data_IF_679010242626
#
_entry.id   IF_679010242626
#
_cell.length_a   1.000
_cell.length_b   1.000
_cell.length_c   1.000
_cell.angle_alpha   90.00
_cell.angle_beta   90.00
_cell.angle_gamma   90.00
#
_symmetry.space_group_name_H-M   'P 1'
#
loop_
_entity.id
_entity.type
_entity.pdbx_description
1 polymer ?
#
# COMPACT_ATOMS: atom_id res chain seq x y z
N UNK A 1 5.96 19.23 -6.07
CA UNK A 1 5.17 20.37 -5.50
C UNK A 1 4.59 20.38 -4.03
N UNK A 2 4.23 21.18 -3.93
CA UNK A 2 2.92 21.69 -2.45
C UNK A 2 2.01 21.87 -2.72
N UNK A 3 0.60 21.49 -1.77
CA UNK A 3 -0.96 22.06 -2.47
C UNK A 3 -1.45 21.59 -1.23
N UNK A 4 -2.54 22.29 -1.28
CA UNK A 4 -3.19 22.60 -0.38
C UNK A 4 -4.24 21.38 -0.52
N UNK A 5 -4.41 20.73 0.40
CA UNK A 5 -5.29 19.37 0.88
C UNK A 5 -5.56 18.98 2.65
N UNK A 6 -7.07 19.24 2.72
CA UNK A 6 -7.55 18.97 3.79
C UNK A 6 -7.05 19.79 4.99
N UNK A 7 -6.95 21.30 4.25
CA UNK A 7 -5.94 21.96 5.37
C UNK A 7 -4.66 22.41 5.56
N UNK A 8 -4.23 21.43 5.39
CA UNK A 8 -2.33 21.87 5.03
C UNK A 8 -1.88 21.51 3.87
N UNK A 9 -0.41 22.07 3.67
CA UNK A 9 0.44 21.42 2.05
C UNK A 9 0.75 20.05 2.36
N UNK A 10 0.22 19.83 1.32
CA UNK A 10 0.57 18.04 0.84
C UNK A 10 1.72 17.79 -0.13
N UNK A 11 2.36 16.94 -0.50
CA UNK A 11 3.57 16.88 -1.56
C UNK A 11 3.42 16.01 -2.29
N UNK A 12 3.10 15.96 -3.59
CA UNK A 12 3.01 15.66 -4.83
C UNK A 12 4.31 15.84 -5.33
N UNK A 13 4.16 14.74 -6.54
CA UNK A 13 5.38 14.22 -7.49
C UNK A 13 4.75 13.87 -8.65
N UNK A 14 4.94 14.57 -9.88
CA UNK A 14 4.12 14.32 -10.99
C UNK A 14 5.26 14.13 -12.12
N UNK A 15 5.69 12.90 -12.77
CA UNK A 15 6.05 12.70 -13.89
C UNK A 15 5.29 12.45 -15.08
N UNK A 16 6.17 11.78 -16.35
CA UNK A 16 4.99 11.69 -17.45
C UNK A 16 4.03 12.62 -17.97
N UNK A 17 3.97 13.88 -17.58
CA UNK A 17 2.55 14.58 -18.46
C UNK A 17 2.80 14.54 -19.69
N UNK A 18 1.91 13.91 -20.54
CA UNK A 18 1.54 13.77 -21.93
C UNK A 18 -0.30 14.11 -22.17
N UNK A 19 -0.76 14.46 -23.37
CA UNK A 19 -1.89 14.76 -23.41
C UNK A 19 -2.71 13.48 -23.18
N UNK A 20 -2.24 12.57 -23.71
CA UNK A 20 -2.65 11.20 -24.48
C UNK A 20 -2.47 10.03 -22.69
N UNK A 21 -1.60 10.52 -21.85
CA UNK A 21 -1.06 10.20 -20.76
C UNK A 21 -2.23 10.04 -19.93
N UNK A 22 -3.20 8.82 -19.28
CA UNK A 22 -3.35 8.74 -18.47
C UNK A 22 -3.30 8.85 -16.82
N UNK A 23 -4.04 9.43 -15.94
CA UNK A 23 -3.07 9.79 -14.64
C UNK A 23 -2.91 8.41 -14.17
N UNK A 24 -2.07 8.22 -13.22
CA UNK A 24 -2.01 7.50 -12.24
C UNK A 24 -1.44 7.61 -11.16
N UNK A 25 -2.43 7.64 -9.78
CA UNK A 25 -2.38 8.17 -8.76
C UNK A 25 -1.93 6.79 -8.09
N UNK A 26 -0.30 6.98 -7.26
CA UNK A 26 0.10 5.46 -6.98
C UNK A 26 -0.63 6.03 -5.13
N UNK A 27 -1.19 5.16 -4.10
CA UNK A 27 -1.01 5.41 -2.68
C UNK A 27 -0.51 4.60 -2.14
N UNK A 28 0.71 5.08 -1.67
CA UNK A 28 1.76 3.92 -0.97
C UNK A 28 1.05 3.63 0.23
N UNK A 29 2.09 2.36 0.78
CA UNK A 29 1.61 1.98 2.15
C UNK A 29 1.95 2.27 3.18
N UNK A 30 2.18 1.79 4.63
CA UNK A 30 2.52 1.72 5.51
C UNK A 30 1.39 1.70 6.89
N UNK A 31 0.54 2.42 7.08
CA UNK A 31 0.88 3.24 7.06
C UNK A 31 1.43 4.16 6.71
N UNK A 32 1.59 6.04 6.71
CA UNK A 32 2.86 6.82 6.74
C UNK A 32 4.46 6.41 5.86
N UNK A 33 4.12 5.69 4.86
CA UNK A 33 5.26 5.19 3.90
C UNK A 33 5.02 6.58 2.13
N UNK A 34 6.07 6.14 1.77
CA UNK A 34 6.32 7.35 0.73
C UNK A 34 7.08 6.33 -0.27
N UNK A 35 6.43 7.16 -1.76
CA UNK A 35 7.12 5.99 -2.99
C UNK A 35 7.80 6.68 -3.77
N UNK A 36 7.86 8.44 -3.27
CA UNK A 36 8.96 9.31 -3.47
C UNK A 36 10.59 8.81 -3.72
N UNK A 37 11.35 8.45 -2.76
CA UNK A 37 12.64 7.83 -2.88
C UNK A 37 12.37 6.53 -4.01
N UNK A 38 11.75 5.96 -4.29
CA UNK A 38 11.80 5.12 -5.75
C UNK A 38 11.25 5.81 -6.74
N UNK A 39 10.68 6.46 -7.09
CA UNK A 39 10.19 7.02 -8.34
C UNK A 39 11.11 6.90 -9.36
N UNK A 40 12.60 7.07 -9.38
CA UNK A 40 13.24 6.59 -10.32
C UNK A 40 12.61 5.59 -11.17
N UNK A 41 12.96 4.81 -10.58
CA UNK A 41 12.40 3.31 -10.84
C UNK A 41 11.29 3.13 -11.66
N UNK A 42 10.96 4.04 -11.55
CA UNK A 42 9.63 3.94 -12.29
C UNK A 42 9.30 4.76 -14.10
N UNK A 43 10.59 5.68 -13.97
CA UNK A 43 10.57 5.99 -15.36
C UNK A 43 9.87 5.72 -16.68
N UNK A 44 10.64 4.46 -17.07
CA UNK A 44 9.46 3.55 -17.75
C UNK A 44 8.58 3.82 -17.44
N UNK A 45 7.63 3.61 -16.68
CA UNK A 45 5.80 4.17 -16.46
C UNK A 45 5.53 5.74 -16.97
N UNK A 46 6.50 6.41 -17.06
CA UNK A 46 6.18 7.54 -17.61
C UNK A 46 6.25 7.65 -18.83
N UNK A 47 6.63 6.97 -19.87
CA UNK A 47 6.63 6.60 -21.15
C UNK A 47 4.52 6.53 -21.58
N UNK A 48 3.81 6.19 -20.35
CA UNK A 48 2.82 5.63 -20.12
C UNK A 48 1.39 6.14 -19.71
N UNK A 49 1.95 6.95 -18.67
CA UNK A 49 1.20 7.31 -17.80
C UNK A 49 1.56 8.81 -17.19
N UNK A 50 1.28 9.71 -16.91
CA UNK A 50 1.05 10.32 -15.92
C UNK A 50 1.48 10.15 -14.41
N UNK A 51 2.56 10.38 -13.96
CA UNK A 51 2.60 8.81 -12.54
C UNK A 51 2.76 10.43 -11.81
N UNK A 52 2.20 9.77 -10.78
CA UNK A 52 1.53 10.61 -9.03
C UNK A 52 1.96 9.76 -8.57
N UNK A 53 2.82 10.35 -7.46
CA UNK A 53 3.49 9.84 -6.46
C UNK A 53 2.92 10.88 -5.23
N UNK A 54 2.17 10.60 -4.50
CA UNK A 54 1.34 11.23 -2.97
C UNK A 54 2.22 10.86 -2.05
N UNK A 55 2.65 11.98 -1.08
CA UNK A 55 3.49 11.65 0.26
C UNK A 55 1.73 11.80 0.86
N UNK A 56 1.51 11.20 1.86
CA UNK A 56 -0.11 10.95 2.48
C UNK A 56 0.12 11.82 3.57
N UNK A 57 -0.64 12.87 4.34
CA UNK A 57 -1.00 13.44 5.36
C UNK A 57 -0.08 12.02 6.79
N UNK A 58 0.64 12.49 7.34
CA UNK A 58 2.18 12.24 8.34
C UNK A 58 3.28 11.49 7.79
N UNK A 59 3.27 11.97 5.94
CA UNK A 59 4.46 10.51 5.25
C UNK A 59 5.29 11.77 5.09
N UNK A 60 6.34 10.86 4.63
CA UNK A 60 7.10 12.18 3.78
C UNK A 60 7.81 13.22 3.69
N UNK A 61 7.32 14.01 2.69
CA UNK A 61 7.58 15.57 2.80
C UNK A 61 6.50 15.82 3.57
N UNK A 62 5.22 15.62 3.17
CA UNK A 62 4.06 16.04 3.94
C UNK A 62 4.47 16.23 4.97
N UNK A 63 4.87 15.23 5.90
CA UNK A 63 4.87 15.33 7.39
C UNK A 63 6.34 16.12 7.33
N UNK A 64 7.34 16.24 6.53
CA UNK A 64 8.64 17.40 7.11
C UNK A 64 8.29 18.40 7.16
N UNK A 65 6.92 18.72 6.17
CA UNK A 65 6.36 20.56 6.17
C UNK A 65 5.53 20.72 7.49
N UNK A 66 4.62 19.72 8.07
CA UNK A 66 3.90 20.24 8.88
C UNK A 66 3.90 19.82 10.20
N UNK A 67 5.03 18.67 10.47
CA UNK A 67 5.20 17.93 11.62
C UNK A 67 4.07 17.07 12.26
N UNK A 68 4.52 16.58 13.53
CA UNK A 68 2.91 15.73 14.21
C UNK A 68 1.83 17.10 14.34
N UNK A 69 2.14 18.06 14.87
CA UNK A 69 0.72 18.98 15.45
C UNK A 69 0.55 19.56 14.19
N UNK A 70 1.02 19.66 12.91
CA UNK A 70 0.28 20.40 11.55
C UNK A 70 -0.48 19.05 10.84
N UNK A 71 0.01 17.76 10.85
CA UNK A 71 -0.72 16.84 10.44
C UNK A 71 -2.21 16.17 11.35
N UNK A 72 -2.01 16.93 12.59
CA UNK A 72 -2.95 16.78 13.63
C UNK A 72 -3.31 15.11 13.77
N UNK A 73 -4.81 15.05 14.21
CA UNK A 73 -4.80 13.65 14.49
C UNK A 73 -5.12 13.26 13.52
N UNK A 74 -4.46 11.67 12.96
CA UNK A 74 -5.53 11.05 11.66
C UNK A 74 -6.57 10.16 12.10
N UNK A 75 -7.00 10.04 11.41
CA UNK A 75 -8.21 9.03 11.14
C UNK A 75 -8.11 8.21 9.79
N UNK A 76 -8.95 7.22 9.51
CA UNK A 76 -8.87 6.86 8.46
C UNK A 76 -10.14 7.32 7.37
N UNK A 77 -11.18 8.07 8.59
CA UNK A 77 -11.89 9.07 7.47
C UNK A 77 -10.86 10.42 6.69
N UNK A 78 -10.43 10.98 7.84
CA UNK A 78 -9.38 12.10 7.62
C UNK A 78 -8.27 11.76 6.31
N UNK A 79 -7.94 10.59 6.33
CA UNK A 79 -6.99 10.32 4.98
C UNK A 79 -7.77 9.82 3.86
N UNK A 80 -9.17 9.14 3.66
CA UNK A 80 -9.87 9.31 2.49
C UNK A 80 -10.55 10.76 2.20
N UNK A 81 -10.59 11.60 2.92
CA UNK A 81 -11.44 12.88 2.28
C UNK A 81 -10.20 13.71 1.87
N UNK A 82 -8.55 13.70 2.41
CA UNK A 82 -7.88 14.17 1.74
C UNK A 82 -7.25 13.32 0.56
N UNK A 83 -7.41 11.93 -0.13
CA UNK A 83 -7.24 11.20 -0.88
C UNK A 83 -8.13 11.73 -2.03
N UNK A 84 -9.29 11.83 -1.73
CA UNK A 84 -10.40 12.37 -2.83
C UNK A 84 -10.07 13.92 -2.90
N UNK A 85 -9.68 14.66 -2.26
CA UNK A 85 -9.58 15.97 -2.66
C UNK A 85 -8.01 15.80 -3.64
N UNK A 86 -7.47 15.24 -3.57
CA UNK A 86 -6.25 15.18 -4.20
C UNK A 86 -6.40 14.50 -5.67
N UNK A 87 -7.27 13.58 -5.96
CA UNK A 87 -8.04 13.24 -6.77
C UNK A 87 -8.53 13.81 -8.02
N UNK A 88 -9.74 14.83 -6.95
CA UNK A 88 -9.88 15.85 -7.55
C UNK A 88 -9.48 17.00 -8.02
N UNK A 89 -8.14 17.12 -7.07
CA UNK A 89 -7.21 18.50 -7.69
C UNK A 89 -6.48 17.93 -9.36
N UNK A 90 -6.26 16.35 -9.34
CA UNK A 90 -5.28 15.45 -10.13
C UNK A 90 -6.49 15.88 -11.22
N UNK A 91 -7.63 15.71 -11.26
CA UNK A 91 -8.63 15.45 -12.56
C UNK A 91 -8.51 16.51 -13.05
N UNK A 92 -8.53 18.43 -12.63
CA UNK A 92 -8.98 19.33 -12.59
C UNK A 92 -7.47 19.94 -13.27
N UNK A 93 -6.59 19.57 -12.49
CA UNK A 93 -5.07 20.35 -13.25
C UNK A 93 -4.66 20.06 -14.16
N UNK A 94 -4.91 18.24 -14.37
CA UNK A 94 -4.06 17.76 -15.86
C UNK A 94 -5.18 17.84 -17.07
N UNK A 95 -6.19 17.85 -16.57
CA UNK A 95 -7.94 18.10 -17.74
C UNK A 95 -8.16 16.73 -18.29
N UNK A 96 -7.84 15.72 -16.87
CA UNK A 96 -8.39 14.08 -17.31
C UNK A 96 -9.95 14.08 -16.62
N UNK A 97 -10.43 13.41 -17.49
CA UNK A 97 -11.98 12.98 -16.65
C UNK A 97 -12.00 12.06 -15.78
N UNK A 98 -11.17 11.08 -15.64
CA UNK A 98 -11.04 9.99 -14.66
C UNK A 98 -9.43 9.75 -13.90
N UNK A 99 -8.70 9.45 -13.17
CA UNK A 99 -7.48 8.70 -12.97
C UNK A 99 -8.05 6.77 -12.65
N UNK A 100 -6.75 6.19 -12.75
CA UNK A 100 -6.37 5.13 -12.72
C UNK A 100 -5.62 5.11 -11.10
N UNK A 101 -6.44 4.45 -10.24
CA UNK A 101 -5.76 4.70 -8.92
C UNK A 101 -4.69 2.87 -8.54
N UNK A 102 -3.83 3.37 -7.97
CA UNK A 102 -2.81 2.16 -7.57
C UNK A 102 -2.65 1.81 -6.24
N UNK A 103 -2.97 1.06 -5.65
CA UNK A 103 -2.68 0.92 -3.76
C UNK A 103 -2.35 -0.26 -3.95
N UNK A 104 -0.48 0.60 -2.83
CA UNK A 104 0.10 -0.80 -1.90
C UNK A 104 -0.18 -1.21 -0.82
N UNK A 105 -0.47 -2.44 -0.30
CA UNK A 105 -0.95 -2.47 1.03
C UNK A 105 -1.71 -1.62 1.43
N UNK A 106 -1.40 -0.78 2.99
CA UNK A 106 -2.81 0.20 3.81
C UNK A 106 -2.83 1.08 2.53
N UNK A 107 -2.03 1.43 1.64
CA UNK A 107 -2.77 2.65 0.10
C UNK A 107 -4.17 1.44 -0.61
N UNK A 108 -4.14 0.37 -0.53
CA UNK A 108 -5.26 -0.58 -1.25
C UNK A 108 -6.30 -0.66 0.33
N UNK A 109 -6.10 -0.53 1.04
CA UNK A 109 -7.42 -0.30 1.79
C UNK A 109 -8.23 1.61 1.72
N UNK A 110 -7.33 2.19 1.57
CA UNK A 110 -7.67 3.65 1.42
C UNK A 110 -8.25 3.72 -0.30
N UNK A 111 -7.53 3.18 -1.33
CA UNK A 111 -8.20 2.43 -2.27
C UNK A 111 -9.45 2.50 -2.34
N UNK A 112 -10.18 1.60 -1.58
CA UNK A 112 -11.43 0.66 -1.75
C UNK A 112 -12.55 1.97 -0.77
N UNK A 113 -11.56 2.76 0.05
CA UNK A 113 -12.84 3.38 0.89
C UNK A 113 -12.88 4.53 -0.36
N UNK A 114 -12.26 5.01 -1.14
CA UNK A 114 -12.47 6.13 -2.31
C UNK A 114 -13.17 5.83 -2.88
N UNK A 115 -13.00 4.39 -3.96
CA UNK A 115 -13.93 4.01 -4.20
C UNK A 115 -15.50 3.41 -4.34
N UNK A 116 -15.46 3.69 -2.87
CA UNK A 116 -16.96 3.32 -2.18
C UNK A 116 -17.78 4.71 -2.03
N UNK A 117 -16.89 6.21 -2.18
CA UNK A 117 -17.73 7.15 -1.94
C UNK A 117 -17.79 8.00 -3.26
N UNK A 118 -16.68 7.53 -3.98
CA UNK A 118 -16.74 8.89 -5.10
C UNK A 118 -16.26 7.73 -6.36
N UNK A 119 -17.12 6.44 -7.02
CA UNK A 119 -16.66 5.56 -8.11
C UNK A 119 -16.37 6.60 -9.57
N UNK A 120 -16.84 7.40 -9.67
CA UNK A 120 -16.79 8.32 -11.10
C UNK A 120 -15.69 9.01 -10.91
N UNK A 121 -14.79 8.85 -10.23
CA UNK A 121 -13.42 9.50 -10.14
C UNK A 121 -12.42 8.47 -10.60
N UNK A 122 -12.72 7.46 -11.06
CA UNK A 122 -11.92 6.67 -11.13
C UNK A 122 -12.41 5.77 -12.70
N UNK A 123 -11.34 5.44 -13.20
CA UNK A 123 -11.15 4.89 -14.52
C UNK A 123 -10.87 3.19 -14.22
N UNK A 124 -10.10 2.83 -13.46
CA UNK A 124 -9.97 1.69 -13.34
C UNK A 124 -9.03 1.58 -11.23
N UNK A 125 -8.82 0.61 -10.78
CA UNK A 125 -8.37 0.36 -9.79
C UNK A 125 -7.47 -0.59 -9.32
N UNK A 126 -6.11 -0.97 -9.31
CA UNK A 126 -4.88 -1.51 -8.96
C UNK A 126 -4.78 -1.85 -7.80
N UNK A 127 -5.14 -2.81 -6.86
CA UNK A 127 -4.67 -3.40 -5.50
C UNK A 127 -3.38 -4.16 -5.70
N UNK A 128 -2.04 -3.65 -4.94
CA UNK A 128 -1.21 -4.69 -5.07
C UNK A 128 -0.96 -4.96 -3.32
N UNK A 129 -0.63 -6.24 -3.29
CA UNK A 129 -0.78 -6.61 -1.39
C UNK A 129 -2.19 -6.14 -1.40
N UNK A 130 -2.57 -6.23 -1.55
CA UNK A 130 -4.31 -6.33 -1.43
C UNK A 130 -4.58 -6.29 0.37
N UNK A 131 -4.67 -5.32 1.07
CA UNK A 131 -5.24 -5.87 2.52
C UNK A 131 -6.76 -5.79 2.53
N UNK A 132 -7.43 -7.12 3.01
CA UNK A 132 -8.75 -7.31 3.01
C UNK A 132 -9.23 -6.84 4.34
N UNK A 133 -8.80 -7.90 5.48
CA UNK A 133 -9.20 -7.99 6.71
C UNK A 133 -7.82 -8.02 7.69
N UNK A 134 -7.99 -7.31 8.47
CA UNK A 134 -6.63 -7.02 9.21
C UNK A 134 -6.33 -7.84 9.88
N UNK A 135 -7.76 -8.27 10.86
CA UNK A 135 -7.60 -9.45 12.07
C UNK A 135 -7.64 -11.01 11.55
N UNK A 136 -8.03 -11.34 9.98
CA UNK A 136 -7.81 -12.65 9.22
C UNK A 136 -6.23 -12.42 8.92
N UNK A 137 -6.13 -11.31 8.94
CA UNK A 137 -4.16 -11.10 8.15
C UNK A 137 -3.16 -11.31 9.51
N UNK A 138 -3.96 -11.26 10.92
CA UNK A 138 -3.23 -11.59 11.68
C UNK A 138 -2.80 -12.61 11.89
N UNK A 139 -4.43 -13.75 11.92
CA UNK A 139 -4.68 -14.75 12.43
C UNK A 139 -3.80 -15.67 11.71
N UNK A 140 -4.23 -15.15 10.47
CA UNK A 140 -3.68 -16.16 8.98
C UNK A 140 -2.12 -16.50 9.15
N UNK A 141 -1.33 -14.97 9.50
CA UNK A 141 0.26 -14.93 9.61
C UNK A 141 0.47 -16.03 10.91
N UNK A 142 -0.01 -15.55 12.02
CA UNK A 142 0.64 -15.60 13.06
C UNK A 142 0.43 -17.74 12.98
N UNK A 143 -1.08 -18.19 12.94
CA UNK A 143 -0.98 -19.48 12.48
C UNK A 143 0.31 -20.48 11.69
N UNK A 144 0.47 -20.01 10.36
CA UNK A 144 1.38 -20.13 9.39
C UNK A 144 2.81 -19.72 9.73
N UNK A 145 3.32 -18.69 10.46
CA UNK A 145 4.73 -18.43 10.99
C UNK A 145 4.92 -19.37 12.31
N UNK A 146 4.21 -20.09 13.09
CA UNK A 146 4.09 -21.18 14.02
C UNK A 146 4.68 -22.45 13.20
N UNK A 147 3.63 -22.58 12.57
CA UNK A 147 3.66 -24.01 11.61
C UNK A 147 5.01 -23.72 10.95
N UNK A 148 5.47 -23.07 10.05
CA UNK A 148 6.88 -22.85 9.68
C UNK A 148 7.83 -23.21 10.96
N UNK A 149 8.17 -22.29 12.16
CA UNK A 149 8.65 -22.45 13.12
C UNK A 149 9.13 -23.73 13.93
N UNK A 150 8.13 -24.74 13.72
CA UNK A 150 7.78 -25.59 14.02
C UNK A 150 8.40 -26.87 13.10
N UNK A 151 8.34 -26.49 12.09
CA UNK A 151 8.87 -27.42 10.85
C UNK A 151 9.64 -27.48 10.65
N UNK A 152 10.62 -25.78 10.77
CA UNK A 152 12.23 -26.06 10.91
C UNK A 152 12.84 -26.21 12.27
N UNK A 153 12.44 -26.68 13.01
CA UNK A 153 12.67 -26.88 14.97
C UNK A 153 13.24 -25.46 15.47
N UNK A 154 12.60 -24.31 14.99
CA UNK A 154 13.34 -23.12 15.57
C UNK A 154 12.70 -23.06 16.82
N UNK A 155 13.02 -23.32 17.96
CA UNK A 155 12.76 -23.17 19.80
C UNK A 155 12.44 -21.61 19.73
N UNK A 156 13.59 -20.41 19.43
CA UNK A 156 13.30 -19.22 19.50
C UNK A 156 12.11 -18.39 18.70
N UNK A 157 11.98 -19.02 17.47
CA UNK A 157 10.64 -18.47 16.62
C UNK A 157 9.66 -19.36 17.51
N UNK A 158 9.59 -20.17 17.98
CA UNK A 158 8.42 -20.68 19.11
C UNK A 158 7.84 -20.15 20.36
N UNK A 159 9.02 -19.70 20.95
CA UNK A 159 9.08 -19.33 22.51
C UNK A 159 8.64 -18.56 21.93
N UNK A 160 8.94 -16.89 21.15
CA UNK A 160 8.70 -15.48 20.91
C UNK A 160 7.56 -15.55 20.41
N UNK A 161 6.89 -16.08 19.41
CA UNK A 161 5.41 -16.56 18.90
C UNK A 161 4.45 -16.67 19.88
N UNK A 162 5.08 -17.61 21.03
CA UNK A 162 3.63 -18.31 21.85
C UNK A 162 3.98 -16.92 22.95
N UNK A 163 5.01 -16.20 23.28
CA UNK A 163 4.88 -15.02 24.57
C UNK A 163 4.12 -14.03 23.47
N UNK A 164 3.64 -13.80 22.28
CA UNK A 164 3.06 -12.65 22.16
C UNK A 164 0.98 -13.14 21.98
N UNK A 165 1.53 -14.36 21.82
CA UNK A 165 -0.09 -15.06 21.91
C UNK A 165 -0.85 -15.10 20.10
N UNK A 166 -2.01 -16.02 20.13
CA UNK A 166 -3.02 -15.50 19.16
C UNK A 166 -3.09 -14.26 19.18
N UNK A 167 -3.87 -13.88 17.70
CA UNK A 167 -4.46 -12.40 17.71
C UNK A 167 -5.90 -12.75 18.48
N UNK A 168 -6.72 -11.30 18.68
CA UNK A 168 -5.93 -10.00 18.16
C UNK A 168 -4.81 -9.69 19.29
N UNK A 169 -4.01 -8.90 18.69
CA UNK A 169 -2.94 -8.44 19.31
C UNK A 169 -3.03 -7.68 20.41
N UNK A 170 -2.57 -7.74 21.65
CA UNK A 170 -2.78 -6.15 22.78
C UNK A 170 -2.47 -4.98 22.46
N UNK A 171 -1.27 -5.55 21.37
CA UNK A 171 -0.47 -3.78 20.90
C UNK A 171 0.29 -4.06 19.53
N UNK A 172 0.63 -2.71 19.31
CA UNK A 172 1.35 -3.32 17.76
C UNK A 172 2.91 -3.76 18.30
N UNK A 173 3.66 -3.82 19.20
CA UNK A 173 4.56 -4.76 19.47
C UNK A 173 4.57 -6.25 19.34
N UNK A 174 3.26 -6.27 19.25
CA UNK A 174 3.29 -8.75 19.35
C UNK A 174 3.13 -8.03 17.44
N UNK A 175 2.42 -7.02 16.56
CA UNK A 175 2.18 -7.49 15.76
C UNK A 175 3.70 -7.06 14.77
N UNK A 176 4.69 -6.27 15.22
CA UNK A 176 5.47 -5.81 14.72
C UNK A 176 7.09 -7.19 15.35
N UNK A 177 7.12 -7.91 16.36
CA UNK A 177 7.73 -9.53 16.33
C UNK A 177 6.92 -10.31 15.72
N UNK A 178 5.73 -10.17 15.46
CA UNK A 178 5.14 -11.29 14.48
C UNK A 178 5.66 -11.26 12.88
N UNK A 179 6.01 -9.85 12.17
CA UNK A 179 6.71 -9.65 11.31
C UNK A 179 7.98 -9.88 11.53
N UNK A 180 9.06 -9.53 12.47
CA UNK A 180 10.39 -9.56 12.59
C UNK A 180 10.84 -11.07 12.08
N UNK A 181 9.57 -11.90 12.87
CA UNK A 181 9.60 -13.58 12.78
C UNK A 181 9.65 -14.23 11.11
N UNK A 182 8.39 -13.54 10.44
CA UNK A 182 8.34 -13.29 9.41
C UNK A 182 8.96 -13.38 8.26
N UNK A 183 10.18 -12.84 8.14
CA UNK A 183 11.22 -12.09 7.54
C UNK A 183 12.26 -13.37 7.95
N UNK A 184 12.87 -13.67 9.22
CA UNK A 184 13.99 -14.52 9.66
C UNK A 184 13.45 -15.69 9.51
N UNK A 185 11.95 -16.62 9.54
CA UNK A 185 11.79 -17.52 9.37
C UNK A 185 11.76 -17.98 7.61
N UNK A 186 11.63 -16.85 6.89
CA UNK A 186 11.80 -16.96 5.56
C UNK A 186 13.06 -17.10 4.99
N UNK A 187 14.00 -16.81 5.50
CA UNK A 187 15.47 -16.68 5.21
C UNK A 187 15.63 -18.30 5.62
N UNK A 188 15.29 -18.80 7.00
CA UNK A 188 16.02 -19.68 7.47
C UNK A 188 15.45 -21.36 6.56
N UNK A 189 13.69 -20.94 5.86
CA UNK A 189 13.25 -21.98 4.93
C UNK A 189 14.32 -21.92 3.50
N UNK A 190 15.04 -20.97 3.30
CA UNK A 190 15.70 -20.53 1.83
C UNK A 190 14.86 -19.62 0.98
N UNK A 191 13.93 -19.13 1.90
CA UNK A 191 13.22 -17.94 0.94
C UNK A 191 13.68 -16.48 1.20
N UNK A 192 14.63 -16.04 0.27
CA UNK A 192 15.10 -14.89 0.73
C UNK A 192 14.13 -13.27 0.37
N UNK A 193 13.66 -12.66 1.40
CA UNK A 193 12.67 -11.98 1.71
C UNK A 193 12.77 -10.60 0.61
N UNK A 194 12.75 -10.04 -0.03
CA UNK A 194 13.06 -8.91 -1.37
C UNK A 194 13.42 -8.04 -0.41
N UNK A 195 14.41 -7.09 -0.44
CA UNK A 195 14.53 -5.79 -0.14
C UNK A 195 13.19 -4.70 0.44
N UNK A 196 13.13 -4.31 1.26
CA UNK A 196 12.35 -3.17 1.71
C UNK A 196 12.74 -2.20 0.85
N UNK A 197 12.22 -1.09 -0.16
CA UNK A 197 12.45 -0.38 -0.65
C UNK A 197 12.99 1.10 0.20
N UNK A 198 14.24 1.62 0.56
CA UNK A 198 14.93 2.44 0.82
C UNK A 198 14.97 3.53 -0.01
N UNK A 199 15.08 5.07 0.59
CA UNK A 199 15.76 5.98 0.43
C UNK A 199 17.26 5.10 0.07
N UNK A 200 17.85 5.51 -1.20
CA UNK A 200 19.37 5.18 -1.44
C UNK A 200 19.85 6.51 -1.10
N UNK A 201 20.94 6.16 -0.19
CA UNK A 201 21.80 6.93 0.28
C UNK A 201 22.73 8.19 -0.08
N UNK A 202 22.65 8.06 -1.09
CA UNK A 202 22.46 9.11 -2.62
C UNK A 202 21.59 10.15 -2.72
N UNK A 203 20.48 9.94 -2.75
CA UNK A 203 19.44 10.39 -3.23
C UNK A 203 18.52 11.24 -2.15
N UNK A 204 19.34 11.31 -0.51
CA UNK A 204 18.59 11.71 -0.15
C UNK A 204 19.70 11.87 1.23
N UNK A 205 19.67 13.40 2.18
CA UNK A 205 20.42 13.49 3.08
C UNK A 205 19.81 12.64 4.83
N UNK A 206 20.92 12.17 5.64
CA UNK A 206 20.74 11.66 6.41
C UNK A 206 18.91 12.21 7.34
N UNK A 207 19.20 13.37 7.12
CA UNK A 207 18.17 14.26 8.02
C UNK A 207 16.13 13.97 7.49
N UNK A 208 16.49 13.92 6.40
CA UNK A 208 15.46 13.63 5.29
C UNK A 208 15.02 12.43 5.49
N UNK A 209 15.77 11.19 5.39
CA UNK A 209 15.56 9.87 5.58
C UNK A 209 14.97 10.13 7.09
N UNK A 210 16.03 10.25 8.15
CA UNK A 210 15.19 10.36 9.66
C UNK A 210 13.85 10.88 9.92
N UNK A 211 13.60 11.67 8.68
CA UNK A 211 12.26 12.88 9.43
C UNK A 211 10.86 11.52 8.44
N UNK A 212 11.29 11.55 7.67
CA UNK A 212 10.62 9.96 6.81
C UNK A 212 10.53 8.76 7.49
N UNK A 213 11.14 8.74 8.46
CA UNK A 213 10.99 7.47 9.66
C UNK A 213 10.28 7.74 10.78
N UNK A 214 10.13 9.08 11.07
CA UNK A 214 9.35 9.63 12.00
C UNK A 214 8.27 10.13 11.58
N UNK A 215 7.93 10.66 10.25
CA UNK A 215 6.41 10.47 9.90
C UNK A 215 5.99 9.02 9.39
N UNK A 216 6.76 7.99 9.55
CA UNK A 216 6.09 6.55 9.34
C UNK A 216 5.71 6.03 10.37
N UNK A 217 6.48 6.42 11.68
CA UNK A 217 6.01 5.72 13.18
C UNK A 217 5.41 6.87 13.51
N UNK A 218 5.21 8.26 13.48
CA UNK A 218 3.86 8.88 14.03
C UNK A 218 2.39 8.45 13.10
N UNK A 219 2.54 8.25 11.90
CA UNK A 219 1.13 7.73 10.98
C UNK A 219 1.16 5.78 11.39
N UNK A 220 1.61 5.21 11.79
CA UNK A 220 1.30 3.81 11.95
C UNK A 220 0.96 3.76 13.49
N UNK A 221 1.34 4.41 14.10
CA UNK A 221 1.24 4.92 16.01
C UNK A 221 -0.45 5.40 15.51
N UNK A 222 -0.66 6.26 14.83
CA UNK A 222 -2.02 6.94 15.05
C UNK A 222 -3.09 6.02 14.62
N UNK A 223 -2.75 5.82 13.40
CA UNK A 223 -4.00 4.85 12.87
C UNK A 223 -4.09 3.41 13.76
N UNK A 224 -3.15 3.01 14.15
CA UNK A 224 -3.34 1.40 14.65
C UNK A 224 -4.38 1.48 14.81
N UNK A 225 -4.87 1.70 16.05
CA UNK A 225 -6.11 1.26 16.21
C UNK A 225 -7.56 0.97 15.63
N UNK A 226 -7.88 2.40 14.57
CA UNK A 226 -8.57 1.90 13.30
C UNK A 226 -8.19 1.10 12.28
N UNK A 227 -7.01 0.87 12.30
CA UNK A 227 -6.34 -0.29 11.21
C UNK A 227 -6.40 -1.88 11.74
N UNK A 228 -6.56 -1.76 12.95
CA UNK A 228 -7.09 -3.25 13.27
C UNK A 228 -8.38 -3.67 13.16
N UNK A 229 -9.11 -2.34 13.09
CA UNK A 229 -10.82 -2.79 12.86
C UNK A 229 -11.34 -2.92 11.41
N UNK A 230 -9.90 -2.88 10.06
CA UNK A 230 -10.21 -2.59 8.48
C UNK A 230 -10.82 -4.03 8.48
N UNK A 231 -11.91 -3.92 7.86
CA UNK A 231 -12.87 -5.11 7.51
C UNK A 231 -13.39 -5.02 5.72
N UNK A 232 -12.72 -4.82 4.74
CA UNK A 232 -13.34 -4.54 3.18
C UNK A 232 -14.40 -5.08 3.12
N UNK A 233 -14.59 -5.97 3.25
CA UNK A 233 -15.73 -6.69 2.66
C UNK A 233 -17.01 -6.22 3.16
N UNK A 234 -16.76 -5.69 4.73
CA UNK A 234 -17.95 -5.11 5.28
C UNK A 234 -18.13 -4.03 4.71
N UNK A 235 -17.80 -3.48 3.71
CA UNK A 235 -18.02 -2.02 2.73
C UNK A 235 -18.65 -2.54 1.64
N UNK A 236 -19.42 -3.78 1.57
CA UNK A 236 -19.69 -4.22 0.22
C UNK A 236 -18.91 -4.84 -0.93
N UNK A 237 -19.01 -5.52 -1.29
CA UNK A 237 -18.47 -6.34 -2.62
C UNK A 237 -18.87 -5.79 -3.97
N UNK A 238 -20.03 -4.63 -4.25
CA UNK A 238 -20.20 -4.29 -5.61
C UNK A 238 -19.47 -3.21 -5.42
N UNK A 239 -18.68 -3.06 -6.99
CA UNK A 239 -18.01 -1.93 -7.52
C UNK A 239 -18.30 -1.25 -8.80
N UNK A 240 -18.30 -0.05 -8.92
CA UNK A 240 -19.04 0.87 -10.67
C UNK A 240 -17.70 0.48 -11.30
N UNK A 241 -16.39 0.50 -10.75
CA UNK A 241 -15.36 0.40 -11.90
C UNK A 241 -14.46 -0.96 -11.85
N UNK A 242 -13.55 -1.24 -12.71
CA UNK A 242 -12.95 -1.98 -12.73
C UNK A 242 -11.90 -2.21 -11.69
N UNK A 243 -11.55 -3.74 -11.70
CA UNK A 243 -11.25 -3.88 -10.20
C UNK A 243 -9.91 -4.98 -10.49
N UNK A 244 -8.34 -4.48 -10.56
CA UNK A 244 -7.24 -5.28 -10.45
C UNK A 244 -6.97 -5.73 -9.31
N UNK A 245 -6.55 -7.32 -8.88
CA UNK A 245 -5.55 -7.41 -7.28
C UNK A 245 -4.10 -8.19 -8.42
N UNK A 246 -2.89 -7.13 -8.35
CA UNK A 246 -1.25 -8.05 -8.02
C UNK A 246 -0.79 -8.26 -7.51
N UNK A 247 -0.67 -9.55 -7.05
CA UNK A 247 -0.08 -10.21 -5.87
C UNK A 247 0.79 -11.35 -6.12
N UNK A 248 1.78 -11.09 -5.02
CA UNK A 248 2.84 -12.08 -5.32
C UNK A 248 2.29 -13.44 -4.23
N UNK A 249 3.06 -14.53 -4.74
CA UNK A 249 2.55 -15.64 -3.95
C UNK A 249 3.37 -16.04 -2.83
N UNK A 250 4.61 -14.97 -2.38
CA UNK A 250 5.33 -15.07 -0.87
C UNK A 250 5.40 -14.12 0.03
N UNK A 251 3.93 -13.82 -0.16
CA UNK A 251 3.50 -12.12 0.49
C UNK A 251 2.90 -13.20 1.97
N UNK A 252 3.96 -12.50 3.22
CA UNK A 252 3.77 -12.97 4.29
C UNK A 252 3.30 -11.86 5.76
N UNK A 253 2.71 -10.96 4.39
CA UNK A 253 2.19 -9.54 5.68
C UNK A 253 1.11 -9.48 5.25
N UNK A 254 0.06 -9.49 3.23
CA UNK A 254 -1.18 -9.60 3.18
C UNK A 254 -1.06 -10.27 2.49
N UNK A 255 -2.11 -12.23 2.81
CA UNK A 255 -1.53 -13.42 2.38
C UNK A 255 -2.57 -13.60 0.91
N UNK A 256 -1.83 -13.67 -0.01
CA UNK A 256 -2.48 -13.66 -1.53
C UNK A 256 -4.20 -14.54 -1.59
N UNK A 257 -3.88 -15.71 -0.18
CA UNK A 257 -5.20 -16.51 -0.07
C UNK A 257 -6.18 -15.66 0.59
N UNK A 258 -6.12 -14.27 1.20
CA UNK A 258 -7.06 -13.60 1.90
C UNK A 258 -7.86 -12.55 0.35
N UNK A 259 -7.03 -12.47 -0.25
CA UNK A 259 -7.52 -11.07 -1.77
C UNK A 259 -7.86 -11.88 -2.48
N UNK A 260 -7.48 -12.88 -2.93
CA UNK A 260 -8.13 -14.09 -3.75
C UNK A 260 -9.50 -14.43 -3.07
N UNK A 261 -9.86 -14.90 -2.14
CA UNK A 261 -10.74 -14.94 -1.34
C UNK A 261 -12.04 -13.51 -1.78
N UNK A 262 -11.30 -12.30 -1.15
CA UNK A 262 -11.84 -11.06 -1.92
C UNK A 262 -12.31 -10.40 -3.29
N UNK A 263 -11.09 -11.12 -3.71
CA UNK A 263 -11.82 -11.03 -5.24
C UNK A 263 -12.63 -11.89 -6.41
N UNK A 264 -12.84 -13.17 -5.57
CA UNK A 264 -13.74 -14.05 -5.61
C UNK A 264 -15.24 -13.44 -5.74
N UNK A 265 -15.61 -13.06 -4.18
CA UNK A 265 -16.39 -12.86 -3.56
C UNK A 265 -17.25 -10.77 -4.67
N UNK A 266 -15.94 -10.01 -4.68
CA UNK A 266 -16.02 -8.94 -6.12
C UNK A 266 -17.08 -9.02 -6.91
N UNK A 267 -17.89 -8.39 -7.09
CA UNK A 267 -18.95 -7.99 -8.26
C UNK A 267 -18.26 -6.57 -8.86
N UNK A 268 -18.19 -6.62 -9.88
CA UNK A 268 -17.01 -4.59 -10.99
C UNK A 268 -17.23 -5.58 -12.20
N UNK A 269 -17.24 -4.65 -12.88
CA UNK A 269 -17.69 -4.12 -14.77
C UNK A 269 -16.54 -5.22 -15.41
N UNK A 270 -15.46 -5.22 -14.40
CA UNK A 270 -14.08 -6.01 -15.13
C UNK A 270 -13.44 -6.28 -13.88
N UNK A 271 -12.61 -7.38 -13.93
CA UNK A 271 -12.08 -7.89 -12.81
C UNK A 271 -11.05 -8.78 -13.51
N UNK A 272 -9.31 -8.40 -12.99
CA UNK A 272 -8.75 -9.16 -13.28
C UNK A 272 -7.71 -9.83 -12.22
N UNK A 273 -6.88 -10.78 -11.59
CA UNK A 273 -5.81 -11.51 -11.01
C UNK A 273 -4.77 -11.58 -11.36
N UNK A 274 -3.58 -11.04 -10.87
CA UNK A 274 -2.07 -11.10 -11.61
C UNK A 274 -1.10 -11.71 -10.21
N UNK A 275 -0.67 -13.12 -10.50
CA UNK A 275 0.35 -13.74 -9.69
C UNK A 275 1.81 -13.22 -10.17
N UNK A 276 2.34 -12.85 -9.06
CA UNK A 276 3.72 -13.01 -9.32
C UNK A 276 4.58 -13.73 -8.48
N UNK A 277 4.74 -14.85 -9.08
CA UNK A 277 5.78 -16.01 -8.67
C UNK A 277 6.84 -16.03 -8.04
N UNK A 278 7.11 -16.41 -6.47
CA UNK A 278 7.68 -16.12 -5.67
C UNK A 278 8.46 -14.53 -5.13
N UNK A 279 7.20 -14.19 -5.36
CA UNK A 279 7.46 -12.49 -5.27
C UNK A 279 6.82 -12.39 -3.95
N UNK A 280 7.40 -11.54 -2.89
CA UNK A 280 7.14 -11.22 -1.61
C UNK A 280 5.90 -9.35 -2.01
N UNK A 281 6.24 -9.00 -0.72
CA UNK A 281 5.19 -8.23 -0.36
C UNK A 281 5.35 -6.46 -0.86
N UNK A 282 6.56 -6.34 -1.91
CA UNK A 282 7.23 -5.14 -2.60
C UNK A 282 7.41 -5.49 -4.06
N UNK A 283 6.91 -6.17 -4.91
CA UNK A 283 6.94 -6.49 -6.42
C UNK A 283 6.54 -5.31 -6.97
N UNK A 284 5.57 -4.40 -6.43
CA UNK A 284 5.54 -2.92 -7.37
C UNK A 284 6.89 -2.10 -7.39
N UNK A 285 7.66 -2.15 -6.30
CA UNK A 285 9.07 -1.42 -6.22
C UNK A 285 10.50 -2.53 -6.65
N UNK A 286 10.57 -3.73 -6.62
CA UNK A 286 11.32 -4.64 -7.02
C UNK A 286 11.39 -5.33 -8.04
N UNK A 287 10.01 -5.17 -8.51
CA UNK A 287 10.02 -5.82 -10.22
C UNK A 287 9.01 -4.69 -11.06
N UNK A 288 9.48 -3.25 -10.95
CA UNK A 288 8.61 -1.97 -11.65
C UNK A 288 8.55 -2.45 -13.02
N UNK A 289 9.23 -3.26 -14.08
CA UNK A 289 9.21 -3.28 -15.17
C UNK A 289 7.93 -4.61 -15.18
N UNK A 290 7.99 -5.61 -14.77
CA UNK A 290 7.57 -6.90 -14.54
C UNK A 290 5.57 -6.41 -14.65
N UNK A 291 5.88 -5.53 -13.33
CA UNK A 291 4.53 -4.90 -12.97
C UNK A 291 3.80 -4.02 -14.09
N UNK A 292 4.42 -2.81 -14.77
CA UNK A 292 4.35 -2.08 -15.65
C UNK A 292 3.66 -2.74 -17.36
N UNK A 293 4.37 -3.73 -17.08
CA UNK A 293 4.21 -5.03 -18.58
C UNK A 293 2.31 -5.26 -18.01
N UNK A 294 1.87 -5.71 -17.00
CA UNK A 294 0.72 -6.51 -16.58
C UNK A 294 -0.05 -5.31 -16.62
N UNK A 295 0.45 -4.13 -15.87
CA UNK A 295 -0.65 -2.56 -16.68
C UNK A 295 -0.95 -2.37 -17.55
N UNK A 296 0.59 -2.72 -18.85
CA UNK A 296 -0.39 -2.34 -19.89
C UNK A 296 -1.02 -3.30 -20.81
N UNK A 297 -0.75 -4.48 -20.04
CA UNK A 297 -1.50 -5.84 -20.81
C UNK A 297 -3.04 -5.84 -20.33
N UNK A 298 -3.60 -5.60 -19.00
CA UNK A 298 -4.46 -5.85 -18.55
C UNK A 298 -5.48 -4.53 -18.20
N UNK A 299 -4.80 -3.97 -18.36
CA UNK A 299 -5.16 -2.00 -17.16
C UNK A 299 -5.52 -0.76 -18.35
N UNK A 300 -4.22 -1.27 -19.07
CA UNK A 300 -4.03 -0.01 -19.93
C UNK A 300 -5.61 0.25 -21.09
N UNK A 301 -6.23 -0.84 -21.56
CA UNK A 301 -6.80 -0.87 -22.73
C UNK A 301 -8.23 -0.62 -22.13
N UNK A 302 -8.41 -0.54 -20.98
CA UNK A 302 -10.03 0.06 -20.49
C UNK A 302 -9.44 1.38 -19.94
N UNK A 303 -8.65 1.98 -20.14
CA UNK A 303 -8.69 3.73 -19.89
C UNK A 303 -9.15 4.56 -20.41
#
# INVERSE_FOLDING_TARGET
MYIQIGGIEQWLQIGGQAPDHPVLLFLHGGPGGTSVPVAAAWRPWEDHFAVVHWDQRGAGRTFAKNGESGCGRLTIELMVKDAIEVAEFLISHLAQPKILLVGHSWGTALGIHMLKRRPELFSAFVGTRQLVNMRKNEEYNYRRQMEQAERLGNEEAVRALRAIGPPPFPDRTSLVTLREWADRLAEGDGDSPEPRPSPRAADFKAEEVATMLQGAEFSRKALYQELRQVDLPSLGVKFEVPIFFFEGTHDQQTPMELAQQYYDAIEAPHKGFVRFEGCHHFVVFNRPDAFLRELLTHVRPLL
#
